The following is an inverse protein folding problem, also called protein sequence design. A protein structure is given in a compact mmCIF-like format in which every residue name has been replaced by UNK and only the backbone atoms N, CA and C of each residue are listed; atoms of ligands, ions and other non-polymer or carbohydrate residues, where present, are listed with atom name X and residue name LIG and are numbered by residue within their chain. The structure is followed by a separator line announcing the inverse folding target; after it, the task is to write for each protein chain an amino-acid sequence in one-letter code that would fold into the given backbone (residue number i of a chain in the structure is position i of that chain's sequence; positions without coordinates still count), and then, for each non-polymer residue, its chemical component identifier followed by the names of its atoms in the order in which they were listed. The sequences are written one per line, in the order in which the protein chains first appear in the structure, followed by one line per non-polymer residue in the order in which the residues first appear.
data_IF_362045077171
#
_entry.id   IF_362045077171
#
_cell.length_a   1.000
_cell.length_b   1.000
_cell.length_c   1.000
_cell.angle_alpha   90.00
_cell.angle_beta   90.00
_cell.angle_gamma   90.00
#
_symmetry.space_group_name_H-M   'P 1'
#
loop_
_entity.id
_entity.type
_entity.pdbx_description
1 polymer ?
#
# COMPACT_ATOMS: atom_id res chain seq x y z
N UNK A 1 -2.11 -0.20 -21.87
CA UNK A 1 -1.69 -1.41 -22.28
C UNK A 1 -2.44 -2.64 -21.94
N UNK A 2 -1.87 -4.02 -22.08
CA UNK A 2 -2.68 -5.33 -22.02
C UNK A 2 -1.73 -5.54 -20.52
N UNK A 3 -2.76 -6.97 -20.04
CA UNK A 3 -1.92 -7.23 -18.79
C UNK A 3 -1.10 -7.58 -18.63
N UNK A 4 -0.32 -8.42 -19.52
CA UNK A 4 0.74 -9.07 -19.75
C UNK A 4 2.28 -7.82 -19.78
N UNK A 5 1.83 -6.47 -20.34
CA UNK A 5 2.29 -5.77 -20.28
C UNK A 5 2.38 -5.07 -19.09
N UNK A 6 1.17 -5.28 -18.37
CA UNK A 6 1.23 -4.76 -16.94
C UNK A 6 1.72 -5.33 -15.67
N UNK A 7 1.68 -6.45 -16.19
CA UNK A 7 2.52 -7.42 -15.39
C UNK A 7 3.91 -7.44 -15.15
N UNK A 8 4.51 -7.14 -16.85
CA UNK A 8 5.57 -6.38 -16.38
C UNK A 8 6.81 -5.55 -15.47
N UNK A 9 5.32 -4.30 -16.14
CA UNK A 9 5.42 -2.62 -15.57
C UNK A 9 5.43 -2.90 -13.97
N UNK A 10 4.72 -3.80 -13.14
CA UNK A 10 4.50 -3.96 -11.44
C UNK A 10 5.24 -4.77 -10.98
N UNK A 11 5.88 -5.55 -11.87
CA UNK A 11 5.95 -6.77 -10.94
C UNK A 11 4.99 -7.86 -10.40
N UNK A 12 4.09 -7.61 -11.03
CA UNK A 12 2.91 -8.47 -10.04
C UNK A 12 2.65 -9.35 -11.09
N UNK A 13 2.12 -10.49 -11.19
CA UNK A 13 1.87 -11.28 -11.54
C UNK A 13 0.37 -11.15 -12.14
N UNK A 14 -0.36 -11.74 -13.06
CA UNK A 14 -1.08 -11.81 -13.97
C UNK A 14 -2.56 -11.78 -12.77
N UNK A 15 -2.09 -12.97 -12.43
CA UNK A 15 -3.15 -13.64 -11.30
C UNK A 15 -3.49 -12.35 -10.13
N UNK A 16 -2.49 -11.90 -9.11
CA UNK A 16 -2.65 -10.59 -8.48
C UNK A 16 -2.96 -9.50 -9.14
N UNK A 17 -3.01 -9.21 -10.95
CA UNK A 17 -3.46 -7.74 -11.17
C UNK A 17 -4.93 -8.42 -11.15
N UNK A 18 -5.61 -9.59 -11.42
CA UNK A 18 -6.91 -9.73 -11.70
C UNK A 18 -7.51 -9.72 -10.34
N UNK A 19 -6.77 -10.18 -9.26
CA UNK A 19 -7.47 -10.02 -7.65
C UNK A 19 -7.48 -8.90 -6.89
N UNK A 20 -6.88 -7.83 -7.55
CA UNK A 20 -6.84 -6.79 -6.89
C UNK A 20 -8.31 -5.86 -8.01
N UNK A 21 -8.25 -5.96 -8.99
CA UNK A 21 -9.62 -5.56 -9.60
C UNK A 21 -11.13 -6.77 -9.02
N UNK A 22 -11.05 -7.85 -8.65
CA UNK A 22 -11.90 -8.51 -7.94
C UNK A 22 -11.67 -7.70 -6.69
N UNK A 23 -11.00 -7.41 -6.30
CA UNK A 23 -11.02 -6.85 -4.41
C UNK A 23 -12.20 -5.46 -4.69
N UNK A 24 -11.64 -5.13 -5.67
CA UNK A 24 -12.08 -3.32 -5.98
C UNK A 24 -11.20 -2.55 -5.93
N UNK A 25 -9.79 -3.10 -5.57
CA UNK A 25 -9.01 -1.66 -5.21
C UNK A 25 -8.86 -1.28 -6.90
N UNK A 26 -8.94 -1.28 -8.10
CA UNK A 26 -8.89 -0.53 -8.97
C UNK A 26 -9.55 -0.79 -9.28
N UNK A 27 -10.71 0.23 -10.59
CA UNK A 27 -11.43 -0.01 -11.08
C UNK A 27 -11.17 -0.99 -12.27
N UNK A 28 -12.42 -1.65 -12.93
CA UNK A 28 -12.50 -2.52 -14.11
C UNK A 28 -11.70 -1.63 -15.28
N UNK A 29 -10.80 -2.55 -15.68
CA UNK A 29 -10.41 -1.18 -16.81
C UNK A 29 -10.91 -1.36 -17.90
N UNK A 30 -11.36 -0.62 -19.17
CA UNK A 30 -11.51 -0.71 -20.39
C UNK A 30 -11.13 -1.87 -21.11
N UNK A 31 -11.78 -2.38 -22.21
CA UNK A 31 -11.68 -3.46 -23.05
C UNK A 31 -11.73 -2.90 -24.19
N UNK A 32 -10.59 -3.47 -24.91
CA UNK A 32 -10.76 -3.28 -26.63
C UNK A 32 -11.20 -5.15 -26.63
N UNK A 33 -12.48 -5.47 -27.48
CA UNK A 33 -12.99 -6.79 -27.37
C UNK A 33 -12.39 -6.82 -26.32
N UNK A 34 -12.09 -8.16 -26.29
CA UNK A 34 -12.08 -9.37 -25.46
C UNK A 34 -10.96 -8.84 -23.97
N UNK A 35 -9.99 -7.84 -24.45
CA UNK A 35 -8.69 -7.69 -23.89
C UNK A 35 -8.91 -6.77 -22.80
N UNK A 36 -8.45 -6.46 -21.62
CA UNK A 36 -8.45 -5.69 -20.66
C UNK A 36 -7.43 -4.73 -20.60
N UNK A 37 -7.63 -3.37 -21.08
CA UNK A 37 -6.99 -2.75 -21.31
C UNK A 37 -6.47 -1.55 -20.44
N UNK A 38 -5.05 -1.37 -19.58
CA UNK A 38 -4.59 -0.77 -18.50
C UNK A 38 -3.98 0.53 -19.41
N UNK A 39 -4.63 1.69 -18.17
CA UNK A 39 -3.94 2.56 -18.32
C UNK A 39 -2.46 3.57 -17.20
N UNK A 40 -2.04 4.22 -17.69
CA UNK A 40 -0.81 4.84 -16.88
C UNK A 40 -1.26 4.83 -15.27
N UNK A 41 -2.15 5.14 -14.94
CA UNK A 41 -2.29 5.54 -13.71
C UNK A 41 -3.08 4.28 -13.20
N UNK A 42 -3.67 3.45 -13.82
CA UNK A 42 -3.56 1.67 -13.41
C UNK A 42 -2.81 1.02 -12.62
N UNK A 43 -1.26 1.51 -13.55
CA UNK A 43 -0.38 0.92 -13.32
C UNK A 43 0.33 1.71 -11.88
N UNK A 44 0.36 2.93 -11.73
CA UNK A 44 0.87 3.50 -10.47
C UNK A 44 0.20 3.17 -9.45
N UNK A 45 -1.13 2.73 -9.54
CA UNK A 45 -2.02 2.22 -8.29
C UNK A 45 -1.27 1.07 -8.48
N UNK A 46 -1.57 0.24 -9.29
CA UNK A 46 -0.70 -1.15 -9.04
C UNK A 46 0.57 -1.14 -8.20
N UNK A 47 1.49 -0.21 -8.27
CA UNK A 47 2.49 -0.18 -8.11
C UNK A 47 2.21 -0.03 -6.23
N UNK A 48 1.63 1.23 -5.77
CA UNK A 48 1.69 1.48 -5.17
C UNK A 48 0.83 0.85 -3.96
N UNK A 49 -0.34 -0.60 -4.53
CA UNK A 49 -0.58 -1.17 -3.73
C UNK A 49 0.58 -2.51 -3.34
N UNK A 50 1.58 -2.52 -4.42
CA UNK A 50 2.26 -3.83 -4.29
C UNK A 50 3.35 -3.43 -3.13
N UNK A 51 3.61 -1.65 -3.07
CA UNK A 51 5.03 -0.88 -2.08
C UNK A 51 3.90 -1.37 -0.91
N UNK A 52 2.76 -0.46 -0.77
CA UNK A 52 2.02 -0.59 0.48
C UNK A 52 2.03 -1.76 1.10
N UNK A 53 1.55 -3.03 0.60
CA UNK A 53 1.70 -4.13 1.13
C UNK A 53 2.88 -5.03 2.00
N UNK A 54 4.06 -4.24 1.14
CA UNK A 54 5.29 -4.92 1.54
C UNK A 54 5.60 -3.65 2.80
N UNK A 55 5.27 -2.82 3.05
CA UNK A 55 5.15 -2.01 4.73
C UNK A 55 4.13 -2.68 5.49
N UNK A 56 3.18 -3.04 5.40
CA UNK A 56 2.23 -4.33 6.53
C UNK A 56 0.83 -3.01 6.08
N UNK A 57 0.90 -2.87 5.67
CA UNK A 57 -0.85 -2.06 4.76
C UNK A 57 -1.68 -3.39 4.56
N UNK A 58 -3.01 -3.42 5.21
CA UNK A 58 -3.60 -4.23 4.45
C UNK A 58 -4.64 -3.82 3.52
N UNK A 59 -4.99 -4.99 3.14
CA UNK A 59 -5.59 -4.83 1.60
C UNK A 59 -7.57 -3.77 2.14
N UNK A 60 -7.58 -4.20 3.73
CA UNK A 60 -8.98 -3.19 4.37
C UNK A 60 -8.80 -2.04 4.24
N UNK A 61 -7.22 -1.84 4.50
CA UNK A 61 -6.97 -0.45 4.72
C UNK A 61 -6.89 0.01 3.46
N UNK A 62 -6.41 -0.56 2.46
CA UNK A 62 -6.71 0.35 1.20
C UNK A 62 -8.00 0.22 0.15
N UNK A 63 -8.81 -0.46 0.41
CA UNK A 63 -10.23 -0.07 0.22
C UNK A 63 -10.45 1.31 0.54
N UNK A 64 -9.98 1.26 2.06
CA UNK A 64 -11.02 2.72 2.40
C UNK A 64 -9.38 3.85 1.69
N UNK A 65 -9.13 3.60 1.61
CA UNK A 65 -7.89 5.28 1.16
C UNK A 65 -8.17 5.15 -0.74
N UNK A 66 -7.83 4.08 -1.09
CA UNK A 66 -8.11 4.46 -2.76
C UNK A 66 -9.55 4.88 -2.61
N UNK A 67 -9.61 6.03 -3.37
CA UNK A 67 -10.98 6.77 -3.77
C UNK A 67 -10.72 7.17 -5.18
N UNK A 68 -11.95 7.10 -6.22
CA UNK A 68 -11.57 7.79 -7.32
C UNK A 68 -12.76 8.95 -7.40
N UNK A 69 -12.60 9.96 -7.91
CA UNK A 69 -13.17 11.34 -7.89
C UNK A 69 -13.54 11.99 -9.47
N UNK A 70 -14.61 11.93 -9.87
CA UNK A 70 -14.16 12.64 -11.58
C UNK A 70 -13.76 11.65 -12.46
N UNK A 71 -13.65 10.02 -11.97
CA UNK A 71 -13.37 9.14 -12.61
C UNK A 71 -11.68 8.84 -12.72
N UNK A 72 -11.44 10.13 -11.49
CA UNK A 72 -9.56 9.75 -11.22
C UNK A 72 -9.34 9.63 -9.77
N UNK A 73 -7.79 8.97 -9.94
CA UNK A 73 -7.89 8.67 -8.82
C UNK A 73 -7.38 10.00 -7.63
N UNK A 74 -7.77 9.54 -6.46
CA UNK A 74 -7.28 10.56 -5.70
C UNK A 74 -6.16 10.87 -4.84
N UNK A 75 -5.05 11.37 -5.32
CA UNK A 75 -3.98 11.01 -4.58
C UNK A 75 -3.62 11.68 -3.77
N UNK A 76 -4.32 12.66 -3.28
CA UNK A 76 -3.81 13.46 -2.14
C UNK A 76 -4.51 12.72 -0.84
N UNK A 77 -5.52 11.64 -0.81
CA UNK A 77 -6.49 11.16 -0.21
C UNK A 77 -5.22 9.63 0.51
N UNK A 78 -4.16 9.66 -0.73
CA UNK A 78 -3.37 8.29 -0.69
C UNK A 78 -2.27 8.73 0.35
N UNK A 79 -1.43 10.29 -0.28
CA UNK A 79 -0.63 10.32 0.07
C UNK A 79 -0.83 11.28 2.02
N UNK A 80 -2.13 11.60 2.26
CA UNK A 80 -2.12 11.29 3.64
C UNK A 80 -2.20 10.42 4.54
N UNK A 81 -2.96 9.74 3.85
CA UNK A 81 -2.85 8.04 4.42
C UNK A 81 -1.41 7.12 5.19
N UNK A 82 -0.42 7.85 3.73
CA UNK A 82 0.95 7.80 3.96
C UNK A 82 1.67 8.23 5.14
N UNK A 83 1.18 9.40 4.90
CA UNK A 83 1.60 10.77 6.11
C UNK A 83 1.48 10.25 7.46
N UNK A 84 0.27 10.14 7.51
CA UNK A 84 -0.52 9.71 9.10
C UNK A 84 0.30 7.96 9.36
N UNK A 85 0.68 7.37 8.19
CA UNK A 85 1.21 5.54 8.74
C UNK A 85 2.75 5.78 9.18
N UNK A 86 3.10 7.05 8.47
CA UNK A 86 4.48 7.11 8.73
C UNK A 86 4.77 7.76 10.12
N UNK A 87 4.05 8.61 10.26
CA UNK A 87 3.93 9.86 11.59
C UNK A 87 3.55 8.17 13.32
N UNK A 88 2.65 7.57 12.57
CA UNK A 88 2.36 6.42 13.88
C UNK A 88 3.59 5.66 13.87
N UNK A 89 4.18 5.48 12.69
CA UNK A 89 5.91 4.71 12.96
C UNK A 89 6.78 5.20 14.06
N UNK A 90 6.86 6.30 13.56
CA UNK A 90 7.68 7.71 14.56
C UNK A 90 7.42 7.33 15.79
N UNK A 91 5.99 7.24 16.04
CA UNK A 91 5.81 7.38 17.90
C UNK A 91 6.21 5.78 17.85
N UNK A 92 6.03 4.73 17.28
CA UNK A 92 6.12 3.37 18.06
C UNK A 92 8.08 3.50 18.66
N UNK A 93 8.37 4.14 17.26
CA UNK A 93 9.98 3.98 17.63
C UNK A 93 10.40 4.93 18.78
N UNK A 94 9.79 6.55 19.21
CA UNK A 94 9.99 6.49 20.09
C UNK A 94 9.15 5.98 21.65
N UNK A 95 8.04 5.09 21.48
CA UNK A 95 7.63 3.81 22.78
C UNK A 95 8.52 3.27 22.73
N UNK A 96 9.22 2.61 21.41
CA UNK A 96 10.13 1.15 21.81
C UNK A 96 11.76 1.65 22.36
N UNK A 97 12.21 3.18 22.27
CA UNK A 97 13.03 3.74 23.09
C UNK A 97 13.25 3.52 24.57
N UNK A 98 11.51 3.86 24.78
CA UNK A 98 11.41 4.45 26.23
C UNK A 98 11.54 3.23 26.93
N UNK A 99 11.17 2.30 26.28
CA UNK A 99 10.79 0.84 26.91
C UNK A 99 12.22 -0.17 26.80
N UNK A 100 13.30 0.40 26.24
CA UNK A 100 14.91 0.37 25.89
C UNK A 100 15.15 0.67 27.02
N UNK A 101 15.33 2.13 27.33
CA UNK A 101 15.46 2.79 28.61
C UNK A 101 15.45 2.29 29.94
N UNK A 102 13.88 2.06 30.08
CA UNK A 102 13.53 1.05 30.95
C UNK A 102 14.16 0.43 31.52
N UNK A 103 14.20 -0.75 30.63
CA UNK A 103 14.84 -1.96 30.20
C UNK A 103 16.40 -2.35 31.15
N UNK A 104 17.41 -0.70 30.26
CA UNK A 104 18.56 -0.58 31.42
C UNK A 104 18.86 -0.24 32.57
N UNK A 105 17.92 0.25 32.82
CA UNK A 105 17.61 1.02 34.31
C UNK A 105 17.61 -0.14 35.10
N UNK A 106 16.57 -1.45 34.39
CA UNK A 106 16.40 -2.32 35.54
C UNK A 106 18.21 -3.08 35.46
N UNK A 107 18.35 -3.42 34.40
CA UNK A 107 19.51 -4.54 34.51
C UNK A 107 20.46 -3.49 35.73
N UNK A 108 20.83 -2.56 35.29
CA UNK A 108 21.60 -1.28 35.73
C UNK A 108 21.51 -1.28 37.32
N UNK A 109 20.00 -1.89 38.00
CA UNK A 109 19.66 -2.05 39.15
C UNK A 109 20.45 -3.56 39.82
N UNK A 110 20.75 -4.35 39.17
CA UNK A 110 21.13 -5.93 39.67
C UNK A 110 21.76 -5.61 40.09
N UNK A 111 22.67 -5.86 41.09
CA UNK A 111 23.61 -5.89 41.75
C UNK A 111 24.04 -7.60 41.82
N UNK A 112 25.53 -7.60 41.37
CA UNK A 112 26.32 -8.92 41.40
C UNK A 112 26.36 -9.97 43.04
#
# INVERSE_FOLDING_TARGET
MYIGEASKKTGLSIKAIRFYEAQGLIRSPERVGRYRVYKEADIELLILIKEAKAFGVTLSQLRGVIVYRDGEIDWENIKQFLRDARAQLVQKIEEIKKVIDSLDECYEQIKD
#
